data_IF_677419540590
#
_entry.id   IF_677419540590
#
_cell.length_a   1.000
_cell.length_b   1.000
_cell.length_c   1.000
_cell.angle_alpha   90.00
_cell.angle_beta   90.00
_cell.angle_gamma   90.00
#
_symmetry.space_group_name_H-M   'P 1'
#
loop_
_entity.id
_entity.type
_entity.pdbx_description
1 polymer ?
#
# COMPACT_ATOMS: atom_id res chain seq x y z
N UNK A 1 4.87 -14.76 -26.98
CA UNK A 1 3.54 -14.57 -25.72
C UNK A 1 3.53 -12.68 -26.29
N UNK A 2 3.10 -12.99 -27.95
CA UNK A 2 3.18 -11.81 -28.69
C UNK A 2 3.52 -10.20 -27.73
N UNK A 3 4.32 -9.33 -27.54
CA UNK A 3 4.19 -8.03 -27.43
C UNK A 3 3.46 -7.38 -27.89
N UNK A 4 1.83 -7.10 -27.17
CA UNK A 4 1.16 -5.92 -27.73
C UNK A 4 1.36 -5.10 -28.13
N UNK A 5 1.57 -3.92 -29.47
CA UNK A 5 2.00 -2.78 -29.60
C UNK A 5 1.13 -1.90 -29.32
N UNK A 6 1.23 -0.99 -28.06
CA UNK A 6 0.18 -0.21 -27.77
C UNK A 6 0.39 1.78 -28.35
N UNK A 7 -0.92 2.17 -28.70
CA UNK A 7 -0.85 3.27 -29.41
C UNK A 7 -0.68 4.52 -28.22
N UNK A 8 -0.05 5.34 -28.27
CA UNK A 8 0.25 6.55 -27.63
C UNK A 8 -0.98 6.97 -26.88
N UNK A 9 -2.10 6.72 -27.30
CA UNK A 9 -3.28 7.11 -26.65
C UNK A 9 -3.67 6.11 -25.68
N UNK A 10 -3.51 5.08 -26.19
CA UNK A 10 -4.06 3.68 -24.94
C UNK A 10 -2.96 3.48 -23.97
N UNK A 11 -1.07 3.84 -24.01
CA UNK A 11 -0.67 4.20 -23.34
C UNK A 11 -0.64 5.27 -22.17
N UNK A 12 -1.04 6.14 -22.32
CA UNK A 12 -1.60 7.16 -21.47
C UNK A 12 -2.73 6.90 -20.63
N UNK A 13 -3.63 6.60 -21.05
CA UNK A 13 -4.82 5.78 -20.60
C UNK A 13 -4.51 4.63 -19.74
N UNK A 14 -3.54 4.12 -19.71
CA UNK A 14 -3.29 2.93 -18.80
C UNK A 14 -2.45 3.73 -17.64
N UNK A 15 -1.00 4.76 -17.91
CA UNK A 15 -0.65 5.63 -16.88
C UNK A 15 -1.81 6.32 -16.01
N UNK A 16 -2.83 6.78 -16.39
CA UNK A 16 -3.41 7.71 -15.73
C UNK A 16 -4.24 6.32 -14.80
N UNK A 17 -4.75 5.20 -15.59
CA UNK A 17 -5.40 4.12 -14.45
C UNK A 17 -4.15 4.11 -13.65
N UNK A 18 -3.26 3.51 -13.75
CA UNK A 18 -1.92 3.31 -12.65
C UNK A 18 -1.89 4.30 -11.09
N UNK A 19 -1.89 5.62 -11.92
CA UNK A 19 -2.16 6.97 -11.14
C UNK A 19 -2.98 6.95 -10.29
N UNK A 20 -4.67 6.47 -10.49
CA UNK A 20 -6.24 6.57 -10.08
C UNK A 20 -5.96 4.71 -8.72
N UNK A 21 -5.26 4.28 -10.00
CA UNK A 21 -4.90 2.92 -8.55
C UNK A 21 -4.04 3.10 -7.45
N UNK A 22 -2.83 3.87 -7.62
CA UNK A 22 -1.93 4.07 -6.58
C UNK A 22 -2.68 5.16 -5.66
N UNK A 23 -3.50 6.11 -5.89
CA UNK A 23 -4.20 6.93 -5.21
C UNK A 23 -5.42 6.00 -4.22
N UNK A 24 -6.10 4.94 -4.92
CA UNK A 24 -7.12 4.02 -4.42
C UNK A 24 -6.12 3.69 -3.42
N UNK A 25 -5.45 2.73 -3.43
CA UNK A 25 -4.07 1.97 -2.45
C UNK A 25 -3.70 2.60 -1.20
N UNK A 26 -3.46 3.94 -1.95
CA UNK A 26 -3.24 4.48 -0.83
C UNK A 26 -3.92 4.68 0.42
N UNK A 27 -5.62 5.23 -0.29
CA UNK A 27 -6.26 5.52 1.01
C UNK A 27 -6.95 3.98 1.17
N UNK A 28 -6.93 2.94 0.89
CA UNK A 28 -7.24 1.97 1.82
C UNK A 28 -5.82 1.52 2.43
N UNK A 29 -4.92 1.70 2.41
CA UNK A 29 -3.84 1.20 3.43
C UNK A 29 -3.90 2.28 4.40
N UNK A 30 -4.14 3.90 4.55
CA UNK A 30 -4.16 4.62 5.48
C UNK A 30 -5.35 4.53 6.08
N UNK A 31 -6.22 3.82 5.73
CA UNK A 31 -7.60 2.99 6.45
C UNK A 31 -7.60 1.90 7.00
N UNK A 32 -6.46 0.96 6.62
CA UNK A 32 -6.05 -0.35 7.35
C UNK A 32 -4.83 0.18 8.62
N UNK A 33 -4.21 1.35 8.32
CA UNK A 33 -3.42 1.98 9.75
C UNK A 33 -4.25 2.23 10.47
N UNK A 34 -4.87 3.11 9.82
CA UNK A 34 -6.38 3.42 11.45
C UNK A 34 -6.86 2.28 12.02
N UNK A 35 -7.17 1.43 11.44
CA UNK A 35 -7.82 0.18 12.15
C UNK A 35 -6.84 -0.48 12.90
N UNK A 36 -5.82 -0.85 12.64
CA UNK A 36 -4.52 -1.61 13.39
C UNK A 36 -4.74 -0.89 14.24
N UNK A 37 -4.36 0.67 14.05
CA UNK A 37 -3.62 1.71 15.55
C UNK A 37 -5.32 1.12 16.65
N UNK A 38 -6.47 1.52 16.55
CA UNK A 38 -7.42 0.92 17.19
C UNK A 38 -7.76 0.18 17.86
N UNK A 39 -7.20 -1.04 17.35
CA UNK A 39 -7.29 -2.08 17.75
C UNK A 39 -6.21 -2.69 18.46
N UNK A 40 -5.03 -1.88 18.20
CA UNK A 40 -3.66 -1.84 19.11
C UNK A 40 -3.87 -0.79 20.74
N UNK A 41 -4.61 0.35 20.49
CA UNK A 41 -5.21 0.78 21.33
C UNK A 41 -6.12 -0.12 22.28
N UNK A 42 -7.08 -0.51 21.82
CA UNK A 42 -8.06 -1.48 22.42
C UNK A 42 -7.45 -2.66 23.46
N UNK A 43 -6.44 -3.01 22.63
CA UNK A 43 -5.48 -3.80 23.50
C UNK A 43 -5.23 -3.76 24.66
N UNK A 44 -4.40 -2.33 24.72
CA UNK A 44 -3.54 -1.39 25.47
C UNK A 44 -4.35 -1.22 26.48
N UNK A 45 -5.75 -0.74 26.33
CA UNK A 45 -6.77 -0.70 27.20
C UNK A 45 -7.60 -1.38 28.05
N UNK A 46 -7.70 -2.85 27.73
CA UNK A 46 -7.53 -4.23 27.60
C UNK A 46 -6.89 -4.47 29.03
N UNK A 47 -5.62 -4.70 28.80
CA UNK A 47 -4.25 -4.86 29.69
C UNK A 47 -4.34 -4.23 30.37
N UNK A 48 -4.71 -2.66 30.92
CA UNK A 48 -4.59 -2.19 31.71
C UNK A 48 -5.45 -2.36 33.11
N UNK A 49 -6.76 -3.12 32.89
CA UNK A 49 -7.99 -3.06 33.19
C UNK A 49 -7.73 -5.39 33.90
N UNK A 50 -6.57 -5.69 33.13
CA UNK A 50 -6.50 -7.17 33.15
C UNK A 50 -5.84 -7.93 34.18
N UNK A 51 -6.62 -7.89 35.58
CA UNK A 51 -6.03 -8.51 36.77
C UNK A 51 -6.64 -10.21 36.53
N UNK A 52 -5.99 -10.61 35.61
CA UNK A 52 -6.35 -12.30 36.10
C UNK A 52 -4.92 -13.31 35.25
N UNK A 53 -5.07 -14.65 36.09
CA UNK A 53 -3.51 -15.53 35.41
C UNK A 53 -3.69 -15.42 33.99
N UNK A 54 -4.79 -15.35 32.97
CA UNK A 54 -4.35 -15.31 31.91
C UNK A 54 -4.15 -14.21 31.12
N UNK A 55 -3.32 -13.24 31.31
CA UNK A 55 -2.67 -12.25 31.43
C UNK A 55 -1.32 -12.81 30.36
N UNK A 56 -1.13 -13.80 30.56
CA UNK A 56 0.38 -14.20 29.35
C UNK A 56 -0.27 -14.71 28.17
N UNK A 57 -1.53 -15.27 28.11
CA UNK A 57 -1.91 -15.71 26.66
C UNK A 57 -2.52 -14.62 26.01
N UNK A 58 -2.87 -13.51 26.98
CA UNK A 58 -3.52 -11.69 26.35
C UNK A 58 -2.19 -11.36 25.78
N UNK A 59 -1.48 -11.18 26.16
CA UNK A 59 0.24 -10.21 25.85
C UNK A 59 0.68 -11.32 24.28
N UNK A 60 0.16 -12.50 24.62
CA UNK A 60 0.80 -13.60 23.60
C UNK A 60 -0.14 -13.51 22.31
N UNK A 61 -1.63 -12.64 22.43
CA UNK A 61 -2.46 -12.29 21.27
C UNK A 61 -2.07 -11.40 20.79
N UNK A 62 -1.97 -10.29 21.84
CA UNK A 62 -1.31 -8.72 21.40
C UNK A 62 -0.15 -8.38 20.40
N UNK A 63 1.02 -9.50 20.98
CA UNK A 63 2.08 -9.59 20.17
C UNK A 63 1.96 -10.17 19.10
N UNK A 64 1.27 -11.26 18.64
CA UNK A 64 0.98 -11.93 16.95
C UNK A 64 0.24 -11.10 16.10
N UNK A 65 -0.61 -10.53 16.76
CA UNK A 65 -1.80 -9.33 16.30
C UNK A 65 -0.52 -8.41 15.73
N UNK A 66 0.40 -7.72 17.06
CA UNK A 66 1.06 -6.41 16.38
C UNK A 66 2.05 -6.99 15.33
N UNK A 67 2.87 -8.07 15.39
CA UNK A 67 3.98 -8.87 14.37
C UNK A 67 2.96 -8.71 12.70
N UNK A 68 1.62 -9.56 12.68
CA UNK A 68 0.87 -9.65 11.84
C UNK A 68 0.74 -8.34 11.34
N UNK A 69 0.35 -7.48 11.74
CA UNK A 69 -0.17 -6.01 11.35
C UNK A 69 0.67 -5.19 10.97
N UNK A 70 1.80 -5.32 11.22
CA UNK A 70 3.37 -4.55 10.96
C UNK A 70 3.66 -5.25 9.61
N UNK A 71 3.84 -6.55 9.31
CA UNK A 71 3.87 -7.24 8.30
C UNK A 71 2.98 -6.66 6.97
N UNK A 72 1.49 -6.69 7.55
CA UNK A 72 0.40 -6.12 6.41
C UNK A 72 0.76 -5.04 5.94
N UNK A 73 1.48 -3.93 6.28
CA UNK A 73 1.38 -2.49 6.23
C UNK A 73 2.97 -2.25 5.71
N UNK A 74 3.78 -3.22 5.92
CA UNK A 74 5.06 -2.69 4.84
C UNK A 74 5.00 -3.85 3.46
N UNK A 75 3.91 -4.51 3.72
CA UNK A 75 3.63 -5.07 2.35
C UNK A 75 2.89 -4.21 0.94
N UNK A 76 1.71 -3.54 2.15
CA UNK A 76 1.14 -2.59 1.30
C UNK A 76 1.99 -1.28 1.27
N UNK A 77 2.46 -1.08 2.12
CA UNK A 77 3.69 0.26 1.62
C UNK A 77 4.57 -0.01 0.49
N UNK A 78 4.90 -1.39 0.55
CA UNK A 78 5.91 -2.09 -0.65
C UNK A 78 5.33 -2.29 -1.99
N UNK A 79 3.86 -2.50 -2.22
CA UNK A 79 2.76 -2.89 -3.52
C UNK A 79 2.67 -0.88 -3.63
N UNK A 80 2.60 0.50 -2.84
CA UNK A 80 2.44 1.29 -3.38
C UNK A 80 4.00 1.90 -3.85
N UNK A 81 4.84 1.83 -2.75
CA UNK A 81 6.49 2.39 -3.61
C UNK A 81 6.71 1.95 -5.06
N UNK A 82 6.43 0.12 -5.00
CA UNK A 82 6.83 -0.47 -6.55
C UNK A 82 5.88 0.33 -7.83
N UNK A 83 4.31 0.37 -7.45
CA UNK A 83 3.68 1.52 -8.41
C UNK A 83 3.80 2.68 -8.34
N UNK A 84 4.20 3.62 -7.79
CA UNK A 84 4.47 4.95 -8.08
C UNK A 84 5.98 4.84 -8.48
N UNK A 85 7.26 3.86 -8.42
CA UNK A 85 8.11 3.74 -9.17
C UNK A 85 7.88 3.46 -10.73
N UNK A 86 7.02 2.44 -10.98
CA UNK A 86 6.92 2.03 -12.19
C UNK A 86 5.81 3.44 -13.29
N UNK A 87 5.12 3.76 -12.60
CA UNK A 87 4.41 5.29 -13.04
C UNK A 87 5.68 6.16 -13.21
N UNK A 88 6.37 7.04 -12.15
CA UNK A 88 7.04 7.88 -12.73
C UNK A 88 8.00 7.35 -13.69
N UNK A 89 9.01 5.98 -13.56
CA UNK A 89 9.66 5.41 -14.91
C UNK A 89 8.52 5.76 -16.44
N UNK A 90 7.93 5.18 -16.45
CA UNK A 90 6.88 5.03 -17.46
C UNK A 90 6.26 6.54 -18.02
N UNK A 91 5.83 7.55 -17.20
CA UNK A 91 5.73 9.04 -17.49
C UNK A 91 7.11 9.80 -17.51
N UNK A 92 8.10 9.31 -17.14
CA UNK A 92 9.57 9.99 -17.77
C UNK A 92 9.83 9.32 -19.30
N UNK A 93 9.55 8.25 -19.51
CA UNK A 93 9.36 7.45 -21.04
C UNK A 93 8.31 8.32 -21.91
N UNK A 94 7.37 8.46 -21.49
CA UNK A 94 6.20 9.47 -22.28
C UNK A 94 7.38 10.64 -22.58
N UNK A 95 7.29 11.28 -22.04
CA UNK A 95 7.48 12.98 -21.66
C UNK A 95 9.21 13.08 -22.25
N UNK A 96 9.91 11.98 -22.48
CA UNK A 96 10.95 11.97 -23.27
C UNK A 96 10.54 11.67 -24.71
N UNK A 97 9.93 10.70 -25.24
CA UNK A 97 9.37 10.34 -26.34
C UNK A 97 8.50 11.46 -27.27
N UNK A 98 7.92 11.91 -25.98
CA UNK A 98 6.81 13.25 -26.98
C UNK A 98 8.01 14.70 -27.41
N UNK A 99 9.02 14.69 -26.22
CA UNK A 99 9.99 16.03 -26.61
C UNK A 99 10.74 15.15 -27.90
N UNK A 100 10.68 14.11 -28.20
CA UNK A 100 12.02 13.90 -29.27
C UNK A 100 11.21 13.58 -31.21
N UNK A 101 9.29 13.37 -30.58
CA UNK A 101 8.49 13.54 -31.43
C UNK A 101 8.55 15.04 -32.52
N UNK A 102 8.81 15.81 -31.88
CA UNK A 102 8.81 17.86 -31.79
C UNK A 102 10.19 18.02 -32.63
N UNK A 103 10.65 17.79 -32.99
CA UNK A 103 12.39 18.21 -33.85
C UNK A 103 11.78 17.45 -35.37
#
# INVERSE_FOLDING_TARGET
MASRSFTLNEFRIELDRLHDTIGTVGGCTAAIEADIAAVKEAFRLAEAVWQSPSSATFSGLQREFSDHMDTLVTLLHEMKRRMKAAYDMYHEVETKNTKNFHK
#
